data_IF_919466395269
#
_entry.id   IF_919466395269
#
_cell.length_a   1.000
_cell.length_b   1.000
_cell.length_c   1.000
_cell.angle_alpha   90.00
_cell.angle_beta   90.00
_cell.angle_gamma   90.00
#
_symmetry.space_group_name_H-M   'P 1'
#
loop_
_entity.id
_entity.type
_entity.pdbx_description
1 polymer ?
#
# COMPACT_ATOMS: atom_id res chain seq x y z
N UNK A 1 12.84 4.08 3.89
CA UNK A 1 12.71 3.81 4.71
C UNK A 1 12.02 5.29 5.77
N UNK A 2 12.84 6.57 5.59
CA UNK A 2 12.90 7.75 6.36
C UNK A 2 11.26 8.00 6.24
N UNK A 3 10.65 7.84 5.16
CA UNK A 3 9.13 8.27 5.01
C UNK A 3 8.15 7.40 5.63
N UNK A 4 8.52 6.23 5.87
CA UNK A 4 7.75 5.09 6.26
C UNK A 4 7.93 5.36 8.17
N UNK A 5 9.27 5.99 8.88
CA UNK A 5 9.23 6.93 10.05
C UNK A 5 8.40 7.40 10.29
N UNK A 6 8.49 8.60 9.30
CA UNK A 6 7.80 9.86 9.40
C UNK A 6 6.35 9.71 9.72
N UNK A 7 6.07 8.73 8.72
CA UNK A 7 4.24 8.42 8.86
C UNK A 7 4.04 7.59 10.34
N UNK A 8 4.89 7.17 11.08
CA UNK A 8 4.86 6.19 12.17
C UNK A 8 4.50 4.51 12.15
N UNK A 9 4.92 4.58 10.80
CA UNK A 9 4.69 2.94 10.19
C UNK A 9 5.92 2.15 11.17
N UNK A 10 5.02 0.77 11.45
CA UNK A 10 6.49 0.00 11.85
C UNK A 10 7.35 -0.12 11.25
N UNK A 11 8.61 0.01 12.12
CA UNK A 11 9.84 -0.10 11.03
C UNK A 11 10.03 -1.88 10.90
N UNK A 12 10.69 -1.41 9.53
CA UNK A 12 11.27 -2.55 8.78
C UNK A 12 13.13 -2.78 8.68
N UNK A 13 13.76 -3.57 8.52
CA UNK A 13 15.10 -3.68 8.62
C UNK A 13 15.40 -3.42 7.04
N UNK A 14 16.63 -3.02 7.36
CA UNK A 14 17.51 -2.27 6.27
C UNK A 14 17.99 -3.92 5.25
N UNK A 15 18.16 -4.89 5.39
CA UNK A 15 18.15 -6.19 4.83
C UNK A 15 16.72 -6.50 4.19
N UNK A 16 15.45 -6.83 5.13
CA UNK A 16 14.76 -7.13 4.75
C UNK A 16 14.00 -5.69 3.33
N UNK A 17 14.40 -4.58 3.40
CA UNK A 17 13.93 -3.74 2.22
C UNK A 17 15.01 -4.10 1.02
N UNK A 18 16.03 -4.47 1.05
CA UNK A 18 17.05 -4.64 0.40
C UNK A 18 16.30 -6.15 -0.57
N UNK A 19 15.68 -6.91 -0.10
CA UNK A 19 15.46 -8.27 -0.48
C UNK A 19 13.82 -8.05 -1.01
N UNK A 20 13.02 -7.46 -0.62
CA UNK A 20 11.48 -6.67 -0.43
C UNK A 20 11.03 -5.90 -1.95
N UNK A 21 12.04 -4.90 -1.68
CA UNK A 21 11.61 -3.92 -2.93
C UNK A 21 11.67 -4.19 -4.14
N UNK A 22 13.39 -5.09 -4.71
CA UNK A 22 13.05 -5.22 -5.91
C UNK A 22 11.90 -6.42 -5.77
N UNK A 23 11.19 -7.18 -5.34
CA UNK A 23 10.15 -7.68 -5.70
C UNK A 23 8.46 -7.09 -5.69
N UNK A 24 8.84 -5.79 -5.65
CA UNK A 24 7.67 -5.08 -5.66
C UNK A 24 7.04 -5.16 -7.45
N UNK A 25 5.59 -5.42 -7.42
CA UNK A 25 4.35 -6.23 -8.58
C UNK A 25 4.94 -4.52 -9.20
N UNK A 26 4.40 -3.26 -8.44
CA UNK A 26 3.98 -2.13 -8.94
C UNK A 26 4.07 -0.99 -7.55
N UNK A 27 4.76 0.03 -7.81
CA UNK A 27 5.07 1.03 -6.69
C UNK A 27 4.81 2.16 -7.67
N UNK A 28 4.34 3.08 -6.70
CA UNK A 28 3.89 4.73 -6.71
C UNK A 28 4.77 5.09 -5.97
N UNK A 29 5.22 6.42 -6.38
CA UNK A 29 5.85 7.61 -5.43
C UNK A 29 5.40 9.10 -5.87
N UNK A 30 5.56 9.57 -4.76
CA UNK A 30 4.98 11.41 -4.58
C UNK A 30 6.58 11.74 -4.41
N UNK A 31 6.93 12.95 -5.15
CA UNK A 31 7.65 13.57 -4.89
C UNK A 31 7.47 14.98 -4.31
N UNK A 32 7.95 15.91 -3.80
CA UNK A 32 8.12 17.45 -3.41
C UNK A 32 9.73 17.14 -3.42
N UNK A 33 9.90 18.64 -4.15
CA UNK A 33 11.42 18.87 -4.49
C UNK A 33 12.32 17.75 -4.57
N UNK A 34 13.42 17.75 -4.13
CA UNK A 34 14.02 16.01 -4.08
C UNK A 34 13.60 15.30 -3.12
N UNK A 35 12.42 15.54 -2.48
CA UNK A 35 12.05 14.20 -1.11
C UNK A 35 11.42 13.20 -2.00
N UNK A 36 10.93 12.56 -1.45
CA UNK A 36 9.98 11.49 -1.48
C UNK A 36 9.10 11.66 0.00
N UNK A 37 7.59 12.11 -0.42
CA UNK A 37 6.83 12.58 0.09
C UNK A 37 5.57 11.76 0.23
N UNK A 38 5.35 10.63 -0.07
CA UNK A 38 4.24 9.47 -0.22
C UNK A 38 4.48 8.37 -1.25
N UNK A 39 4.24 6.98 -1.33
CA UNK A 39 4.54 5.67 -1.82
C UNK A 39 3.62 5.15 -1.33
N UNK A 40 3.34 3.89 -1.71
CA UNK A 40 2.71 2.92 -2.12
C UNK A 40 3.26 1.35 -3.10
N UNK A 41 2.69 0.69 -2.37
CA UNK A 41 3.11 -0.63 -3.02
C UNK A 41 2.20 -1.87 -3.21
N UNK A 42 2.47 -2.43 -4.28
CA UNK A 42 1.78 -3.35 -4.85
C UNK A 42 2.45 -4.77 -4.57
N UNK A 43 2.48 -5.92 -3.83
CA UNK A 43 3.10 -7.49 -3.85
C UNK A 43 2.08 -8.18 -4.24
N UNK A 44 2.73 -9.52 -4.60
CA UNK A 44 2.15 -10.63 -5.11
C UNK A 44 2.46 -11.43 -5.94
N UNK A 45 1.69 -12.21 -6.48
CA UNK A 45 2.40 -13.70 -7.29
C UNK A 45 2.51 -13.21 -9.09
N UNK A 46 1.60 -11.77 -9.29
CA UNK A 46 1.08 -11.59 -10.75
C UNK A 46 0.30 -12.08 -11.23
N UNK A 47 -0.78 -13.03 -10.57
CA UNK A 47 -2.08 -13.73 -11.47
C UNK A 47 -3.05 -13.70 -10.00
N UNK A 48 -2.72 -14.24 -9.21
CA UNK A 48 -4.13 -14.80 -7.95
C UNK A 48 -3.79 -13.51 -7.09
N UNK A 49 -3.12 -13.62 -6.38
CA UNK A 49 -3.12 -12.69 -4.89
C UNK A 49 -1.90 -11.75 -4.94
N UNK A 50 -2.72 -10.74 -4.32
CA UNK A 50 -1.73 -9.02 -4.64
C UNK A 50 -2.45 -8.34 -3.17
N UNK A 51 -1.09 -7.92 -2.84
CA UNK A 51 -1.62 -7.26 -1.42
C UNK A 51 -1.12 -5.52 -1.77
N UNK A 52 -1.72 -4.77 -1.44
CA UNK A 52 -1.20 -3.26 -0.93
C UNK A 52 -0.84 -3.08 0.26
N UNK A 53 0.46 -2.85 0.23
CA UNK A 53 1.41 -2.24 1.08
C UNK A 53 2.26 -0.66 1.16
N UNK A 54 2.71 -0.47 2.30
CA UNK A 54 3.46 1.15 2.57
C UNK A 54 2.44 2.06 1.92
N UNK A 55 1.47 1.94 1.93
CA UNK A 55 0.69 3.20 2.35
C UNK A 55 0.81 4.44 3.03
N UNK A 56 1.71 5.32 2.65
CA UNK A 56 2.03 6.71 3.55
C UNK A 56 2.52 7.64 3.00
N UNK A 57 2.16 8.56 3.54
CA UNK A 57 2.19 10.22 3.14
C UNK A 57 3.21 11.15 4.55
N UNK A 58 4.08 11.63 4.15
CA UNK A 58 4.70 12.40 4.98
C UNK A 58 3.56 13.22 5.51
N UNK A 59 3.38 13.73 7.13
CA UNK A 59 2.78 14.08 7.59
C UNK A 59 2.27 15.79 7.55
N UNK A 60 3.42 16.71 6.71
CA UNK A 60 3.24 17.81 6.29
C UNK A 60 2.76 17.63 5.30
N UNK A 61 2.31 16.80 4.34
CA UNK A 61 1.68 16.56 3.35
C UNK A 61 0.80 15.86 3.59
N UNK A 62 -0.03 15.17 4.02
CA UNK A 62 -0.84 14.97 4.21
C UNK A 62 -2.76 15.87 3.88
N UNK A 63 -3.60 15.28 3.85
CA UNK A 63 -4.40 16.44 3.45
C UNK A 63 -4.74 16.84 2.34
N UNK A 64 -3.77 16.71 1.02
CA UNK A 64 -3.68 17.61 -0.07
C UNK A 64 -4.44 15.83 -1.08
N UNK A 65 -5.04 14.55 -0.66
CA UNK A 65 -5.36 14.13 -2.08
C UNK A 65 -4.16 13.11 -2.35
N UNK A 66 -2.92 12.93 -1.81
CA UNK A 66 -2.05 12.32 -2.25
C UNK A 66 -2.04 10.61 -2.29
N UNK A 67 -2.36 10.14 -0.61
CA UNK A 67 -3.43 8.89 -0.19
C UNK A 67 -4.12 8.45 -1.72
N UNK A 68 -5.19 9.21 -1.96
CA UNK A 68 -5.81 9.14 -2.65
C UNK A 68 -5.53 8.77 -4.35
N UNK A 69 -4.19 9.42 -4.48
CA UNK A 69 -3.51 9.62 -5.81
C UNK A 69 -2.85 8.70 -6.17
N UNK A 70 -2.15 7.99 -4.83
CA UNK A 70 -1.15 6.82 -4.96
C UNK A 70 -2.23 5.41 -4.95
N UNK A 71 -3.40 5.49 -4.44
CA UNK A 71 -4.36 4.43 -4.42
C UNK A 71 -5.15 4.00 -5.99
N UNK A 72 -5.20 5.21 -6.61
CA UNK A 72 -6.05 5.19 -7.91
C UNK A 72 -4.72 4.64 -8.68
N UNK A 73 -3.32 5.30 -8.41
CA UNK A 73 -2.34 4.76 -9.67
C UNK A 73 -2.13 2.96 -9.34
N UNK A 74 -2.18 2.26 -7.81
CA UNK A 74 -1.87 1.15 -7.58
C UNK A 74 -3.24 0.31 -8.32
N UNK A 75 -4.59 0.94 -7.76
CA UNK A 75 -5.53 0.06 -8.50
C UNK A 75 -5.79 0.08 -9.95
N UNK A 76 -5.59 1.20 -10.76
CA UNK A 76 -5.56 1.16 -12.38
C UNK A 76 -4.79 0.15 -12.49
N UNK A 77 -3.15 -0.07 -12.44
CA UNK A 77 -2.33 -0.88 -12.62
C UNK A 77 -2.79 -2.06 -12.17
N UNK A 78 -3.55 -2.72 -10.87
CA UNK A 78 -4.40 -4.28 -11.13
C UNK A 78 -5.41 -4.11 -12.17
N UNK A 79 -6.07 -3.04 -12.12
CA UNK A 79 -7.20 -3.41 -13.19
C UNK A 79 -6.53 -3.75 -14.47
N UNK A 80 -5.17 -3.19 -14.81
CA UNK A 80 -5.25 -3.05 -16.49
C UNK A 80 -4.26 -4.42 -16.65
N UNK A 81 -3.48 -4.96 -15.31
CA UNK A 81 -2.41 -5.92 -15.95
C UNK A 81 -2.82 -7.21 -15.24
N UNK A 82 -3.69 -7.80 -13.94
CA UNK A 82 -4.20 -8.62 -13.88
C UNK A 82 -5.34 -9.66 -14.68
N UNK A 83 -4.99 -10.83 -14.63
CA UNK A 83 -6.23 -12.00 -14.99
C UNK A 83 -7.76 -11.20 -14.34
N UNK A 84 -8.87 -11.76 -14.68
CA UNK A 84 -10.42 -11.75 -14.00
C UNK A 84 -10.17 -13.19 -12.72
N UNK A 85 -10.75 -12.31 -11.62
CA UNK A 85 -10.97 -13.11 -10.50
C UNK A 85 -9.47 -13.14 -9.47
N UNK A 86 -8.70 -12.21 -10.04
CA UNK A 86 -7.48 -12.02 -9.07
C UNK A 86 -8.09 -11.55 -7.17
N UNK A 87 -7.28 -11.90 -6.41
CA UNK A 87 -7.93 -11.22 -5.00
C UNK A 87 -6.95 -10.22 -4.35
N UNK A 88 -7.10 -9.11 -3.89
CA UNK A 88 -6.76 -7.80 -3.85
C UNK A 88 -6.94 -7.96 -2.16
N UNK A 89 -6.21 -7.49 -1.50
CA UNK A 89 -6.05 -7.60 0.17
C UNK A 89 -5.40 -6.04 0.85
N UNK A 90 -5.41 -5.88 1.76
CA UNK A 90 -4.97 -5.24 2.46
C UNK A 90 -4.97 -5.30 3.65
N UNK A 91 -4.39 -4.64 4.12
CA UNK A 91 -4.72 -4.29 5.98
C UNK A 91 -4.86 -3.01 6.51
N UNK A 92 -5.67 -2.15 6.89
CA UNK A 92 -6.18 -0.90 6.89
C UNK A 92 -6.07 -0.90 8.73
N UNK A 93 -5.12 0.18 9.05
CA UNK A 93 -5.36 0.76 10.25
C UNK A 93 -5.96 2.07 10.98
N UNK A 94 -6.64 2.29 11.85
CA UNK A 94 -7.26 2.95 12.29
C UNK A 94 -8.38 3.75 11.16
N UNK A 95 -8.42 4.64 11.01
CA UNK A 95 -9.44 5.31 10.00
C UNK A 95 -8.73 5.20 8.50
N UNK A 96 -8.24 4.46 8.30
CA UNK A 96 -7.60 4.28 6.69
C UNK A 96 -8.10 3.46 5.73
N UNK A 97 -9.43 2.71 6.76
CA UNK A 97 -10.36 2.10 5.68
C UNK A 97 -11.31 2.92 5.08
N UNK A 98 -11.67 4.34 5.53
CA UNK A 98 -12.77 5.20 4.63
C UNK A 98 -11.98 5.28 3.37
N UNK A 99 -10.71 5.85 3.22
CA UNK A 99 -10.01 5.98 1.75
C UNK A 99 -10.05 4.45 0.83
N UNK A 100 -9.81 3.80 1.66
CA UNK A 100 -9.98 2.36 0.81
C UNK A 100 -11.31 2.29 -0.18
N UNK A 101 -12.33 2.51 1.25
CA UNK A 101 -13.80 1.81 0.53
C UNK A 101 -13.84 2.82 -0.75
N UNK A 102 -13.55 3.90 -0.73
CA UNK A 102 -13.89 4.85 -1.89
C UNK A 102 -13.32 3.65 -3.45
N UNK A 103 -12.52 3.09 -3.91
CA UNK A 103 -11.60 1.94 -4.43
C UNK A 103 -12.55 0.61 -4.45
N UNK A 104 -13.43 0.71 -3.67
CA UNK A 104 -14.32 -1.24 -3.61
C UNK A 104 -13.52 -1.84 -2.64
N UNK A 105 -13.04 -1.74 -1.67
CA UNK A 105 -12.38 -2.34 -0.82
C UNK A 105 -13.55 -2.38 0.04
N UNK A 106 -13.87 -3.80 0.68
CA UNK A 106 -14.31 -3.90 1.92
C UNK A 106 -14.48 -4.55 2.61
N UNK A 107 -14.58 -4.51 4.08
CA UNK A 107 -14.57 -5.44 5.13
C UNK A 107 -14.63 -7.29 5.17
N UNK A 108 -13.34 -7.75 5.49
CA UNK A 108 -13.36 -9.46 5.36
C UNK A 108 -14.39 -9.88 6.60
N UNK A 109 -14.58 -9.22 7.64
CA UNK A 109 -15.36 -9.45 8.47
C UNK A 109 -17.10 -9.37 8.16
N UNK A 110 -17.54 -10.52 8.67
CA UNK A 110 -17.77 -11.52 9.49
C UNK A 110 -16.78 -12.24 9.49
N UNK A 111 -16.61 -13.02 7.69
CA UNK A 111 -16.60 -14.15 7.22
C UNK A 111 -15.22 -14.31 7.16
N UNK A 112 -14.30 -13.65 7.47
CA UNK A 112 -13.05 -13.89 8.07
C UNK A 112 -12.74 -12.43 8.64
N UNK A 113 -10.99 -12.88 9.31
CA UNK A 113 -10.04 -11.34 9.65
C UNK A 113 -9.08 -11.52 9.54
N UNK A 114 -8.23 -10.18 9.11
CA UNK A 114 -7.09 -10.09 9.16
C UNK A 114 -6.24 -10.69 10.01
N UNK A 115 -5.10 -11.98 10.36
CA UNK A 115 -4.09 -12.27 11.13
C UNK A 115 -2.80 -11.56 10.89
N UNK A 116 -1.74 -11.42 11.83
CA UNK A 116 -0.23 -10.90 11.63
C UNK A 116 0.04 -11.42 12.66
N UNK A 117 1.70 -11.88 12.05
CA UNK A 117 2.69 -12.95 12.83
C UNK A 117 4.17 -11.98 12.20
N UNK A 118 4.57 -11.60 13.30
CA UNK A 118 6.14 -10.82 13.14
C UNK A 118 7.35 -12.29 13.88
N UNK A 119 7.61 -12.98 12.84
CA UNK A 119 9.19 -13.63 13.22
C UNK A 119 9.96 -12.94 13.57
#
# INVERSE_FOLDING_TARGET
>A
MALRAAAGMHPRSLEGARVGLPNTWHGAVVRHADEIVGMGRVVGDGGCFFQIVDICVHPEHQGRGLGKRIMADLVAAIRERTPPGSYVSLIADGEAHRLYEQFGFAPTAPASIGMYWRP
#
